data_IF_224514021934
#
_entry.id   IF_224514021934
#
_cell.length_a   1.000
_cell.length_b   1.000
_cell.length_c   1.000
_cell.angle_alpha   90.00
_cell.angle_beta   90.00
_cell.angle_gamma   90.00
#
_symmetry.space_group_name_H-M   'P 1'
#
loop_
_entity.id
_entity.type
_entity.pdbx_description
1 polymer ?
#
# COMPACT_ATOMS: atom_id res chain seq x y z
N UNK A 1 28.81 -5.55 -11.49
CA UNK A 1 27.35 -6.23 -11.60
C UNK A 1 26.19 -5.22 -10.85
N UNK A 2 25.73 -4.79 -10.70
CA UNK A 2 24.46 -3.83 -10.30
C UNK A 2 23.42 -4.87 -10.46
N UNK A 3 23.08 -5.83 -9.38
CA UNK A 3 21.74 -6.30 -9.24
C UNK A 3 20.49 -4.98 -9.89
N UNK A 4 19.30 -5.53 -10.78
CA UNK A 4 18.60 -5.05 -11.10
C UNK A 4 16.91 -5.31 -10.60
N UNK A 5 17.22 -6.97 -9.65
CA UNK A 5 16.36 -7.63 -9.66
C UNK A 5 16.47 -8.50 -8.02
N UNK A 6 15.73 -8.58 -7.52
CA UNK A 6 15.80 -9.43 -5.81
C UNK A 6 16.62 -10.54 -5.86
N UNK A 7 16.41 -11.51 -6.84
CA UNK A 7 17.16 -13.01 -6.98
C UNK A 7 18.14 -12.81 -7.23
N UNK A 8 18.77 -11.48 -8.11
CA UNK A 8 20.08 -11.44 -8.82
C UNK A 8 20.95 -10.79 -7.41
N UNK A 9 20.48 -10.08 -7.11
CA UNK A 9 21.10 -9.55 -5.73
C UNK A 9 21.50 -10.70 -4.20
N UNK A 10 20.31 -11.41 -4.50
CA UNK A 10 20.43 -12.79 -3.60
C UNK A 10 21.49 -13.77 -3.94
N UNK A 11 21.71 -13.62 -5.32
CA UNK A 11 22.91 -14.29 -5.59
C UNK A 11 24.08 -14.01 -5.47
N UNK A 12 24.51 -12.33 -5.27
CA UNK A 12 25.31 -11.64 -5.43
C UNK A 12 25.61 -11.80 -4.01
N UNK A 13 24.78 -11.52 -3.01
CA UNK A 13 24.95 -11.91 -1.47
C UNK A 13 25.60 -13.18 -0.92
N UNK A 14 24.56 -14.50 -1.96
CA UNK A 14 25.45 -15.54 -1.48
C UNK A 14 26.85 -15.48 -2.25
N UNK A 15 27.14 -15.11 -3.18
CA UNK A 15 28.39 -14.84 -3.40
C UNK A 15 29.05 -14.47 -2.57
N UNK A 16 28.65 -13.66 -2.19
CA UNK A 16 29.60 -12.64 -1.05
C UNK A 16 29.70 -13.19 0.60
N UNK A 17 28.73 -13.85 0.81
CA UNK A 17 28.94 -15.10 1.95
C UNK A 17 29.98 -15.93 1.95
N UNK A 18 29.64 -16.41 0.70
CA UNK A 18 30.29 -17.67 0.41
C UNK A 18 31.74 -17.06 -0.15
N UNK A 19 32.91 -16.18 -0.27
CA UNK A 19 33.63 -15.41 -0.49
C UNK A 19 34.06 -15.34 0.94
N UNK A 20 33.44 -14.62 1.72
CA UNK A 20 33.84 -14.22 3.08
C UNK A 20 33.92 -15.15 3.84
N UNK A 21 33.31 -16.57 3.65
CA UNK A 21 33.15 -17.87 4.79
C UNK A 21 34.41 -18.55 4.12
N UNK A 22 34.57 -18.42 2.70
CA UNK A 22 36.19 -19.04 2.25
C UNK A 22 36.99 -18.26 2.86
N UNK A 23 37.27 -17.13 2.68
CA UNK A 23 38.34 -16.28 2.98
C UNK A 23 38.88 -16.49 4.54
N UNK A 24 37.53 -16.24 5.48
CA UNK A 24 37.69 -16.78 7.22
C UNK A 24 38.50 -18.39 7.37
N UNK A 25 37.98 -19.28 6.69
CA UNK A 25 38.26 -20.39 6.79
C UNK A 25 40.03 -20.85 6.37
N UNK A 26 40.18 -19.77 5.19
CA UNK A 26 41.22 -20.04 4.86
C UNK A 26 42.62 -19.62 5.94
N UNK A 27 42.11 -18.30 6.60
CA UNK A 27 42.93 -17.87 8.11
C UNK A 27 42.75 -18.86 9.41
N UNK A 28 41.80 -19.23 9.38
CA UNK A 28 41.40 -20.22 10.64
C UNK A 28 42.39 -21.33 10.50
N UNK A 29 42.46 -22.32 9.21
CA UNK A 29 42.89 -23.71 8.84
C UNK A 29 44.23 -23.08 8.51
N UNK A 30 44.85 -22.03 7.95
CA UNK A 30 46.12 -21.54 7.58
C UNK A 30 46.69 -23.41 6.29
N UNK A 31 47.32 -23.81 7.07
CA UNK A 31 48.46 -24.46 5.97
C UNK A 31 47.38 -26.01 6.00
N UNK A 32 45.98 -26.10 6.53
CA UNK A 32 45.51 -27.20 6.56
C UNK A 32 43.84 -26.99 5.19
N UNK A 33 43.83 -25.73 5.04
CA UNK A 33 42.88 -24.82 4.39
C UNK A 33 42.67 -25.71 2.96
N UNK A 34 43.92 -26.20 1.81
CA UNK A 34 43.80 -26.54 0.95
C UNK A 34 43.32 -28.41 0.79
N UNK A 35 43.36 -28.82 2.26
CA UNK A 35 42.95 -30.29 2.22
C UNK A 35 41.84 -30.30 2.60
N UNK A 36 40.93 -29.09 3.51
CA UNK A 36 39.48 -29.08 3.63
C UNK A 36 38.81 -28.58 2.28
N UNK A 37 39.80 -27.97 1.69
CA UNK A 37 38.78 -27.34 0.60
C UNK A 37 38.60 -28.78 -0.30
N UNK A 38 39.24 -29.52 -1.04
CA UNK A 38 40.06 -30.43 -1.62
C UNK A 38 38.46 -31.44 -0.98
N UNK A 39 38.30 -31.67 -0.03
CA UNK A 39 37.03 -32.65 0.48
C UNK A 39 35.75 -31.83 0.54
N UNK A 40 35.48 -30.49 0.74
CA UNK A 40 34.47 -29.77 0.37
C UNK A 40 34.36 -29.65 -0.87
N UNK A 41 35.05 -29.82 -1.88
CA UNK A 41 34.98 -29.61 -3.22
C UNK A 41 34.47 -31.51 -3.50
N UNK A 42 35.26 -32.25 -3.20
CA UNK A 42 34.70 -33.44 -3.17
C UNK A 42 33.61 -33.90 -2.79
N UNK A 43 33.06 -33.28 -1.60
CA UNK A 43 31.77 -33.54 -0.82
C UNK A 43 30.48 -32.89 -1.74
N UNK A 44 30.93 -32.01 -2.51
CA UNK A 44 29.89 -31.23 -3.46
C UNK A 44 29.72 -32.01 -4.95
N UNK A 45 31.00 -32.28 -5.36
CA UNK A 45 30.78 -32.90 -6.73
C UNK A 45 30.14 -34.32 -7.04
N UNK A 46 30.97 -34.71 -5.86
CA UNK A 46 30.88 -36.52 -6.12
C UNK A 46 29.87 -36.86 -4.62
N UNK A 47 29.34 -36.16 -3.33
CA UNK A 47 28.37 -36.70 -2.75
C UNK A 47 27.05 -35.89 -2.26
N UNK A 48 26.73 -35.02 -3.09
CA UNK A 48 25.52 -34.38 -3.42
C UNK A 48 24.60 -35.31 -4.77
N UNK A 49 23.70 -35.47 -4.40
CA UNK A 49 22.70 -36.32 -5.11
C UNK A 49 21.97 -35.14 -5.52
N UNK A 50 21.85 -35.13 -6.55
CA UNK A 50 20.60 -34.02 -7.79
C UNK A 50 19.31 -35.26 -7.46
N UNK A 51 18.20 -35.45 -7.67
CA UNK A 51 17.39 -36.32 -7.93
C UNK A 51 16.84 -35.13 -9.10
N UNK A 52 16.97 -36.01 -10.43
CA UNK A 52 16.44 -35.33 -11.75
C UNK A 52 15.06 -36.36 -12.36
N UNK A 53 14.27 -35.61 -12.33
CA UNK A 53 13.07 -36.37 -12.77
C UNK A 53 12.84 -35.51 -14.50
N UNK A 54 13.22 -36.62 -15.42
CA UNK A 54 12.82 -36.10 -16.66
C UNK A 54 11.31 -36.39 -17.08
N UNK A 55 10.55 -35.53 -17.21
CA UNK A 55 9.09 -35.73 -18.04
C UNK A 55 9.17 -35.72 -19.40
N UNK A 56 8.36 -36.31 -19.79
CA UNK A 56 8.40 -36.69 -21.71
C UNK A 56 7.76 -36.09 -22.08
N UNK A 57 7.06 -35.25 -21.21
CA UNK A 57 5.21 -34.39 -21.87
C UNK A 57 5.35 -32.98 -21.02
N UNK A 58 5.61 -31.90 -21.71
CA UNK A 58 5.27 -30.93 -20.58
C UNK A 58 3.95 -30.43 -20.49
N UNK A 59 2.90 -31.28 -20.48
CA UNK A 59 1.31 -31.32 -19.88
C UNK A 59 1.76 -32.41 -18.53
N UNK A 60 2.73 -33.28 -18.21
CA UNK A 60 2.83 -33.74 -16.96
C UNK A 60 3.83 -32.82 -15.55
N UNK A 61 4.13 -31.95 -16.76
CA UNK A 61 5.02 -30.85 -15.53
C UNK A 61 4.22 -30.23 -14.31
N UNK A 62 3.13 -29.48 -15.04
CA UNK A 62 2.31 -29.25 -13.61
C UNK A 62 1.53 -29.90 -12.87
N UNK A 63 1.37 -31.31 -13.19
CA UNK A 63 0.75 -31.95 -12.22
C UNK A 63 1.91 -32.53 -11.38
N UNK A 64 3.05 -33.14 -12.09
CA UNK A 64 4.30 -33.41 -11.36
C UNK A 64 4.74 -32.48 -9.97
N UNK A 65 4.48 -31.15 -10.69
CA UNK A 65 4.93 -29.77 -10.14
C UNK A 65 4.09 -29.63 -8.58
N UNK A 66 2.69 -29.74 -9.16
CA UNK A 66 1.83 -29.14 -7.64
C UNK A 66 2.26 -30.64 -6.79
N UNK A 67 2.30 -32.03 -7.26
CA UNK A 67 2.14 -32.64 -6.15
C UNK A 67 4.02 -32.83 -5.67
N UNK A 68 4.78 -32.51 -6.30
CA UNK A 68 6.34 -32.43 -5.76
C UNK A 68 6.43 -31.02 -4.68
N UNK A 69 6.11 -29.90 -5.37
CA UNK A 69 6.22 -29.38 -4.66
C UNK A 69 5.08 -29.03 -3.01
N UNK A 70 4.14 -29.85 -2.95
CA UNK A 70 3.49 -29.86 -1.41
C UNK A 70 4.20 -30.88 -0.26
N UNK A 71 5.46 -30.92 -0.51
CA UNK A 71 6.25 -31.07 0.38
C UNK A 71 7.16 -30.37 0.63
N UNK A 72 7.04 -29.11 0.53
CA UNK A 72 7.89 -28.01 1.11
C UNK A 72 7.40 -26.70 1.42
N UNK A 73 7.44 -25.64 0.83
CA UNK A 73 6.64 -24.13 0.78
C UNK A 73 5.01 -24.79 -0.24
N UNK A 74 4.31 -23.82 0.51
CA UNK A 74 2.90 -24.00 -0.49
C UNK A 74 3.35 -23.62 -2.11
N UNK A 75 2.97 -24.04 -3.32
CA UNK A 75 2.43 -23.22 -4.38
C UNK A 75 1.72 -21.70 -3.94
N UNK A 76 2.13 -20.67 -4.49
CA UNK A 76 1.40 -19.71 -4.66
C UNK A 76 0.15 -20.11 -5.65
N UNK A 77 -1.02 -19.15 -4.84
CA UNK A 77 -2.25 -19.18 -6.19
C UNK A 77 -1.93 -18.52 -7.71
N UNK A 78 -0.67 -17.77 -7.96
CA UNK A 78 -0.35 -17.37 -9.42
C UNK A 78 0.52 -18.30 -9.94
N UNK A 79 1.25 -19.32 -9.35
CA UNK A 79 1.58 -20.92 -9.80
C UNK A 79 0.87 -21.68 -9.77
N UNK A 80 -0.21 -21.92 -9.31
CA UNK A 80 -1.14 -22.58 -9.65
C UNK A 80 -2.07 -22.37 -10.74
N UNK A 81 -2.63 -21.24 -11.27
CA UNK A 81 -2.90 -20.45 -11.97
C UNK A 81 -2.10 -20.76 -13.33
N UNK A 82 -0.53 -19.93 -13.35
CA UNK A 82 0.26 -20.94 -14.29
C UNK A 82 0.19 -22.12 -14.71
N UNK A 83 0.40 -22.93 -13.70
CA UNK A 83 0.80 -24.41 -14.14
C UNK A 83 -1.27 -25.20 -14.89
N UNK A 84 -2.05 -24.51 -14.25
CA UNK A 84 -3.34 -25.11 -15.18
C UNK A 84 -3.43 -24.45 -16.29
N UNK A 85 -2.81 -23.02 -16.42
CA UNK A 85 -3.05 -22.20 -17.99
C UNK A 85 -2.46 -23.14 -18.98
N UNK A 86 -1.02 -23.34 -18.77
CA UNK A 86 0.24 -24.11 -19.40
C UNK A 86 -0.52 -25.85 -19.54
N UNK A 87 -1.26 -26.28 -19.04
CA UNK A 87 -1.96 -27.72 -18.92
C UNK A 87 -3.31 -27.75 -20.08
N UNK A 88 -4.01 -26.41 -19.72
CA UNK A 88 -4.70 -26.31 -21.26
C UNK A 88 -4.25 -25.83 -22.53
N UNK A 89 -3.01 -24.86 -22.55
CA UNK A 89 -3.01 -25.08 -23.40
C UNK A 89 -2.28 -25.87 -24.22
N UNK A 90 -1.47 -27.18 -23.67
CA UNK A 90 -0.94 -28.01 -23.89
C UNK A 90 -2.35 -29.70 -24.63
N UNK A 91 -3.60 -28.95 -24.44
CA UNK A 91 -4.54 -29.80 -25.07
C UNK A 91 -5.44 -29.17 -26.04
N UNK A 92 -4.59 -27.75 -26.46
CA UNK A 92 -5.43 -27.19 -27.49
C UNK A 92 -4.92 -27.85 -28.99
N UNK A 93 -5.60 -28.36 -29.45
CA UNK A 93 -5.02 -28.66 -31.06
C UNK A 93 -5.23 -27.93 -32.08
N UNK A 94 -5.78 -27.29 -31.67
CA UNK A 94 -5.95 -25.19 -33.03
C UNK A 94 -4.78 -24.77 -33.37
N UNK A 95 -4.61 -24.20 -34.41
CA UNK A 95 -3.23 -22.93 -34.54
C UNK A 95 -3.13 -22.03 -33.36
N UNK A 96 -1.49 -22.04 -32.99
CA UNK A 96 -1.00 -21.22 -32.17
C UNK A 96 -1.49 -21.79 -30.65
N UNK A 97 -2.13 -22.77 -30.67
CA UNK A 97 -2.08 -23.20 -29.12
C UNK A 97 -0.95 -23.65 -28.60
N UNK A 98 0.39 -24.18 -29.29
CA UNK A 98 1.55 -24.33 -29.05
C UNK A 98 2.33 -22.97 -28.33
N UNK A 99 2.16 -21.82 -29.23
CA UNK A 99 2.85 -20.25 -28.78
C UNK A 99 2.04 -19.59 -27.60
N UNK A 100 0.55 -20.48 -27.50
CA UNK A 100 -0.02 -19.72 -26.17
C UNK A 100 1.07 -20.21 -25.03
N UNK A 101 1.30 -21.45 -24.81
CA UNK A 101 2.13 -22.02 -23.65
C UNK A 101 3.59 -21.07 -23.69
N UNK A 102 4.25 -20.95 -24.82
CA UNK A 102 5.21 -19.57 -24.64
C UNK A 102 4.76 -18.15 -24.45
N UNK A 103 3.71 -17.79 -24.50
CA UNK A 103 2.83 -16.45 -24.51
C UNK A 103 2.94 -16.56 -22.89
N UNK A 104 2.29 -17.65 -22.22
CA UNK A 104 1.74 -18.02 -20.77
C UNK A 104 3.82 -17.55 -19.98
N UNK A 105 4.40 -18.36 -20.11
CA UNK A 105 5.70 -18.46 -19.66
C UNK A 105 6.37 -16.98 -19.80
N UNK A 106 6.37 -16.34 -20.62
CA UNK A 106 6.77 -15.47 -21.18
C UNK A 106 6.23 -13.79 -20.02
N UNK A 107 5.08 -14.35 -20.04
CA UNK A 107 4.18 -12.84 -19.05
C UNK A 107 4.46 -13.40 -17.94
N UNK A 108 4.51 -14.34 -17.21
CA UNK A 108 4.74 -14.92 -16.07
C UNK A 108 6.15 -14.70 -15.60
N UNK A 109 7.20 -14.73 -16.34
CA UNK A 109 8.65 -13.91 -16.30
C UNK A 109 8.50 -12.00 -16.02
N UNK A 110 7.80 -11.94 -16.75
CA UNK A 110 7.44 -10.61 -16.70
C UNK A 110 6.83 -10.26 -14.94
N UNK A 111 5.85 -10.42 -15.04
CA UNK A 111 5.01 -10.48 -13.79
C UNK A 111 6.10 -10.96 -12.79
N UNK A 112 6.93 -11.53 -12.45
CA UNK A 112 7.81 -12.03 -11.66
C UNK A 112 8.87 -11.24 -11.48
N UNK A 113 9.52 -10.87 -12.27
CA UNK A 113 10.68 -9.40 -12.92
C UNK A 113 10.13 -8.08 -12.13
N UNK A 114 8.52 -7.95 -13.09
CA UNK A 114 8.22 -6.68 -12.06
C UNK A 114 7.69 -6.19 -10.49
N UNK A 115 7.69 -7.41 -9.65
CA UNK A 115 7.01 -7.47 -8.75
C UNK A 115 8.12 -7.90 -7.82
N UNK A 116 9.45 -8.27 -8.51
CA UNK A 116 10.32 -8.44 -7.67
C UNK A 116 11.30 -7.20 -7.70
N UNK A 117 11.26 -6.44 -8.84
CA UNK A 117 11.68 -4.98 -8.98
C UNK A 117 10.78 -4.03 -7.98
N UNK A 118 9.89 -4.39 -8.04
CA UNK A 118 8.68 -3.36 -7.33
C UNK A 118 8.84 -3.90 -5.07
N UNK A 119 10.01 -4.77 -4.93
CA UNK A 119 9.87 -5.23 -3.51
C UNK A 119 8.50 -6.01 -2.94
N UNK A 120 7.79 -6.50 -4.09
CA UNK A 120 6.51 -6.97 -3.41
C UNK A 120 6.83 -8.65 -2.73
N UNK A 121 5.55 -8.76 -1.96
CA UNK A 121 5.84 -10.08 -1.15
C UNK A 121 5.52 -10.90 -1.96
N UNK A 122 4.98 -12.32 -0.97
CA UNK A 122 3.97 -13.26 -1.66
C UNK A 122 2.68 -12.84 -1.48
N UNK A 123 2.40 -12.12 -0.50
CA UNK A 123 0.50 -11.62 -0.33
C UNK A 123 0.43 -10.68 -1.62
N UNK A 124 1.45 -9.81 -2.47
CA UNK A 124 1.58 -8.97 -3.24
C UNK A 124 0.73 -9.69 -4.48
N UNK A 125 1.27 -10.99 -4.75
CA UNK A 125 1.27 -11.95 -5.96
C UNK A 125 -0.35 -12.40 -5.84
N UNK A 126 -0.53 -13.16 -4.52
CA UNK A 126 -2.11 -13.06 -4.61
C UNK A 126 -3.04 -11.92 -4.25
N UNK A 127 -2.54 -10.97 -4.01
CA UNK A 127 -3.66 -9.84 -4.16
C UNK A 127 -3.92 -9.24 -5.53
N UNK A 128 -2.61 -9.12 -6.36
CA UNK A 128 -2.58 -9.05 -8.30
C UNK A 128 -3.64 -9.77 -8.41
N UNK A 129 -3.92 -11.19 -8.64
CA UNK A 129 -4.13 -12.07 -8.57
C UNK A 129 -5.97 -11.92 -8.39
N UNK A 130 -6.23 -11.86 -7.52
CA UNK A 130 -7.47 -11.54 -6.82
C UNK A 130 -7.82 -10.36 -7.22
N UNK A 131 -7.23 -9.09 -7.17
CA UNK A 131 -7.60 -7.86 -7.98
C UNK A 131 -7.99 -8.11 -9.49
N UNK A 132 -7.24 -8.90 -10.04
CA UNK A 132 -7.14 -9.10 -11.57
C UNK A 132 -8.83 -10.11 -11.73
N UNK A 133 -9.22 -11.09 -10.84
CA UNK A 133 -9.95 -11.44 -11.00
C UNK A 133 -11.52 -10.68 -10.80
N UNK A 134 -11.58 -10.13 -9.63
CA UNK A 134 -12.52 -8.91 -9.21
C UNK A 134 -12.99 -8.00 -10.44
N UNK A 135 -11.94 -7.73 -11.04
CA UNK A 135 -11.71 -6.55 -12.05
C UNK A 135 -12.88 -7.63 -13.35
N UNK A 136 -11.90 -9.03 -14.15
CA UNK A 136 -11.88 -8.87 -15.39
C UNK A 136 -13.04 -10.30 -15.29
N UNK A 137 -13.36 -11.09 -14.48
CA UNK A 137 -14.10 -12.33 -14.12
C UNK A 137 -15.21 -12.33 -13.36
N UNK A 138 -15.44 -11.91 -12.18
CA UNK A 138 -16.49 -11.88 -11.46
C UNK A 138 -16.37 -10.71 -10.07
N UNK A 139 -17.13 -9.89 -10.03
CA UNK A 139 -16.68 -8.54 -8.83
C UNK A 139 -17.09 -9.73 -7.28
N UNK A 140 -17.89 -10.74 -7.56
CA UNK A 140 -18.37 -10.97 -5.73
C UNK A 140 -17.39 -11.65 -5.68
N UNK A 141 -16.68 -11.66 -4.50
CA UNK A 141 -15.85 -11.43 -3.60
C UNK A 141 -15.96 -13.12 -2.73
N UNK A 142 -17.05 -13.53 -2.70
CA UNK A 142 -17.07 -15.17 -2.40
C UNK A 142 -17.31 -15.89 -3.17
N UNK A 143 -16.92 -15.42 -4.77
CA UNK A 143 -17.02 -16.69 -5.68
C UNK A 143 -15.45 -16.18 -5.95
N UNK A 144 -14.43 -16.11 -5.26
CA UNK A 144 -13.32 -15.96 -5.40
C UNK A 144 -12.69 -17.18 -4.00
N UNK A 145 -11.72 -18.18 -5.15
CA UNK A 145 -11.38 -19.40 -4.70
C UNK A 145 -10.15 -19.77 -5.20
N UNK A 146 -8.96 -18.77 -5.08
CA UNK A 146 -7.75 -18.73 -5.88
C UNK A 146 -7.68 -19.48 -7.09
N UNK A 147 -6.89 -20.52 -7.31
CA UNK A 147 -6.67 -20.62 -8.76
C UNK A 147 -7.93 -21.98 -9.35
N UNK A 148 -8.81 -22.18 -8.23
CA UNK A 148 -9.86 -22.80 -8.67
C UNK A 148 -10.76 -22.31 -9.36
N UNK A 149 -11.06 -20.88 -8.90
CA UNK A 149 -11.90 -19.93 -9.64
C UNK A 149 -11.58 -20.56 -11.39
N UNK A 150 -10.64 -20.20 -11.65
CA UNK A 150 -9.51 -19.91 -13.31
C UNK A 150 -9.93 -21.18 -13.92
N UNK A 151 -10.16 -22.45 -12.96
CA UNK A 151 -10.37 -24.16 -14.02
C UNK A 151 -12.67 -24.18 -13.68
N UNK A 152 -12.96 -23.54 -12.68
CA UNK A 152 -13.78 -23.41 -13.24
C UNK A 152 -14.59 -22.39 -14.31
N UNK A 153 -13.72 -21.33 -14.86
CA UNK A 153 -14.10 -20.70 -15.94
C UNK A 153 -13.62 -21.19 -17.13
N UNK A 154 -12.63 -21.33 -17.10
CA UNK A 154 -11.62 -22.37 -17.98
C UNK A 154 -11.78 -23.51 -18.65
N UNK A 155 -12.61 -24.49 -18.38
CA UNK A 155 -13.30 -25.60 -18.16
C UNK A 155 -13.57 -26.38 -19.61
N UNK A 156 -12.00 -27.58 -20.02
CA UNK A 156 -12.36 -28.10 -21.28
C UNK A 156 -13.31 -28.62 -21.37
N UNK A 157 -15.01 -28.89 -21.16
CA UNK A 157 -16.37 -29.71 -20.66
C UNK A 157 -16.77 -28.03 -21.63
N UNK A 158 -16.19 -27.17 -21.11
CA UNK A 158 -17.43 -25.61 -21.41
C UNK A 158 -16.95 -25.67 -23.08
N UNK A 159 -15.97 -25.97 -23.61
CA UNK A 159 -15.42 -25.35 -25.01
C UNK A 159 -15.12 -26.51 -25.82
N UNK A 160 -15.74 -27.38 -25.71
CA UNK A 160 -16.18 -28.45 -26.56
C UNK A 160 -16.09 -28.39 -27.78
N UNK A 161 -15.09 -28.95 -28.59
CA UNK A 161 -14.95 -28.55 -29.56
C UNK A 161 -14.67 -27.11 -30.47
N UNK A 162 -14.08 -26.09 -29.19
CA UNK A 162 -14.42 -24.61 -29.23
C UNK A 162 -12.73 -24.33 -29.14
N UNK A 163 -11.92 -25.59 -29.67
CA UNK A 163 -10.55 -24.73 -29.32
C UNK A 163 -9.56 -23.43 -29.45
N UNK A 164 -10.34 -23.10 -30.88
CA UNK A 164 -9.79 -21.75 -31.12
C UNK A 164 -10.25 -20.16 -29.86
N UNK A 165 -11.77 -20.62 -29.64
CA UNK A 165 -12.14 -19.62 -28.64
C UNK A 165 -11.67 -19.82 -27.36
N UNK A 166 -10.96 -20.95 -26.82
CA UNK A 166 -10.54 -20.88 -25.80
C UNK A 166 -9.06 -20.51 -25.75
N UNK A 167 -8.47 -20.78 -26.92
CA UNK A 167 -7.18 -20.46 -26.72
C UNK A 167 -7.19 -18.22 -26.83
N UNK A 168 -8.08 -18.27 -27.64
CA UNK A 168 -8.26 -16.54 -27.73
C UNK A 168 -8.95 -15.99 -26.41
N UNK A 169 -9.74 -16.87 -25.79
CA UNK A 169 -9.69 -15.93 -24.04
C UNK A 169 -8.96 -16.33 -22.99
N UNK A 170 -7.77 -17.11 -23.67
CA UNK A 170 -6.56 -17.34 -22.58
C UNK A 170 -6.06 -16.75 -22.81
N UNK A 171 -5.57 -16.26 -24.23
CA UNK A 171 -4.53 -15.07 -24.81
C UNK A 171 -5.27 -14.13 -24.62
N UNK A 172 -6.36 -13.31 -24.23
CA UNK A 172 -6.89 -12.02 -23.56
C UNK A 172 -6.59 -12.16 -22.21
N UNK A 173 -7.13 -12.38 -21.22
CA UNK A 173 -6.79 -12.98 -19.70
C UNK A 173 -5.33 -12.77 -19.25
N UNK A 174 -4.47 -13.73 -20.27
CA UNK A 174 -3.11 -13.65 -20.22
C UNK A 174 -2.37 -12.15 -20.22
N UNK A 175 -2.94 -11.55 -21.56
CA UNK A 175 -2.51 -10.11 -21.43
C UNK A 175 -2.89 -8.94 -20.83
N UNK A 176 -4.21 -9.65 -20.14
CA UNK A 176 -4.86 -8.45 -19.75
C UNK A 176 -4.06 -8.26 -18.23
N UNK A 177 -3.92 -9.69 -17.75
CA UNK A 177 -3.20 -10.25 -16.27
C UNK A 177 -1.65 -9.33 -16.31
N UNK A 178 -0.91 -9.13 -17.57
CA UNK A 178 0.08 -8.77 -17.31
C UNK A 178 0.11 -7.06 -17.46
N UNK A 179 -0.55 -6.29 -18.03
CA UNK A 179 -1.30 -5.05 -18.04
C UNK A 179 -1.20 -4.69 -16.49
N UNK A 180 -2.50 -5.77 -16.04
CA UNK A 180 -2.84 -5.19 -14.38
C UNK A 180 -1.58 -5.23 -13.39
N UNK A 181 -0.44 -6.29 -14.17
CA UNK A 181 0.03 -6.33 -13.37
C UNK A 181 1.56 -4.61 -13.02
N UNK A 182 1.84 -4.52 -14.16
CA UNK A 182 2.20 -3.01 -14.24
C UNK A 182 1.53 -2.14 -13.71
N UNK A 183 0.00 -2.05 -13.84
CA UNK A 183 -0.72 -0.72 -13.07
C UNK A 183 -0.48 -1.79 -11.31
N UNK A 184 -0.46 -2.77 -10.82
CA UNK A 184 -0.57 -3.00 -9.76
C UNK A 184 0.84 -2.85 -9.00
N UNK A 185 2.14 -2.82 -9.65
CA UNK A 185 3.22 -2.39 -9.53
C UNK A 185 3.69 -0.93 -9.33
N UNK A 186 2.89 -0.06 -10.04
CA UNK A 186 2.80 1.70 -9.64
C UNK A 186 2.12 1.75 -8.32
N UNK A 187 1.20 1.41 -8.60
CA UNK A 187 0.43 1.07 -7.18
C UNK A 187 1.28 1.07 -6.24
N UNK A 188 1.59 -0.42 -5.87
CA UNK A 188 2.83 -0.48 -4.86
C UNK A 188 3.74 -0.18 -4.47
N UNK A 189 4.44 0.42 -5.54
CA UNK A 189 5.46 0.82 -5.32
C UNK A 189 5.38 2.24 -6.61
N UNK A 190 4.92 3.08 -6.42
CA UNK A 190 4.73 4.63 -7.08
C UNK A 190 5.99 4.97 -7.51
N UNK A 191 7.40 5.28 -7.17
CA UNK A 191 8.81 5.93 -6.90
C UNK A 191 9.58 4.90 -8.08
N UNK A 192 9.28 3.90 -8.67
CA UNK A 192 10.10 3.03 -9.04
C UNK A 192 9.96 3.27 -10.75
N UNK A 193 11.73 2.86 -11.37
CA UNK A 193 11.62 3.51 -12.64
C UNK A 193 10.47 3.23 -13.22
N UNK A 194 10.23 4.00 -14.49
CA UNK A 194 8.82 4.03 -15.40
C UNK A 194 7.41 4.00 -14.87
N UNK A 195 7.19 4.13 -13.73
CA UNK A 195 5.93 4.30 -12.93
C UNK A 195 5.35 6.00 -13.86
N UNK A 196 4.01 5.03 -13.98
CA UNK A 196 3.23 7.01 -14.55
C UNK A 196 3.82 7.68 -15.44
N UNK A 197 4.70 6.56 -16.26
CA UNK A 197 4.85 6.97 -17.67
C UNK A 197 3.99 7.89 -18.94
N UNK A 198 4.92 8.56 -19.49
CA UNK A 198 3.96 9.07 -20.74
C UNK A 198 3.06 11.03 -20.24
N UNK A 199 2.86 10.76 -18.71
CA UNK A 199 2.26 12.16 -18.59
C UNK A 199 3.62 13.45 -17.70
N UNK A 200 3.03 14.54 -18.06
CA UNK A 200 3.61 15.72 -16.94
C UNK A 200 4.48 15.64 -15.72
N UNK A 201 5.96 16.24 -15.70
CA UNK A 201 6.64 15.48 -14.22
C UNK A 201 5.53 15.86 -13.31
N UNK A 202 4.86 17.36 -13.13
CA UNK A 202 3.94 17.78 -12.09
C UNK A 202 3.28 16.56 -11.85
N UNK A 203 1.89 16.26 -12.99
CA UNK A 203 1.27 15.09 -12.69
C UNK A 203 1.52 13.73 -12.28
N UNK A 204 2.76 13.39 -12.78
CA UNK A 204 3.69 12.07 -12.14
C UNK A 204 4.01 12.85 -10.79
N UNK A 205 4.38 13.30 -10.14
CA UNK A 205 5.14 13.80 -8.81
C UNK A 205 3.08 13.48 -8.07
N UNK A 206 2.24 13.74 -8.57
CA UNK A 206 1.12 14.65 -7.70
C UNK A 206 0.54 13.00 -7.38
N UNK A 207 0.56 12.00 -8.94
CA UNK A 207 0.28 10.37 -8.40
C UNK A 207 1.47 9.75 -7.57
N UNK A 208 2.58 10.13 -7.35
CA UNK A 208 3.17 9.32 -6.48
C UNK A 208 3.14 9.56 -4.69
N UNK A 209 2.55 10.75 -4.65
CA UNK A 209 2.41 11.30 -3.88
C UNK A 209 1.37 10.88 -2.93
N UNK A 210 0.14 11.22 -4.03
CA UNK A 210 -1.34 10.78 -3.79
C UNK A 210 -1.24 8.68 -3.72
N UNK A 211 -0.59 8.29 -4.87
CA UNK A 211 -0.12 6.62 -4.06
C UNK A 211 0.26 6.57 -2.53
N UNK A 212 1.38 7.69 -2.62
CA UNK A 212 1.95 7.21 -0.95
C UNK A 212 0.89 7.61 0.20
N UNK A 213 0.20 8.91 0.12
CA UNK A 213 -1.10 8.84 1.11
C UNK A 213 -1.86 7.52 1.35
N UNK A 214 -2.55 6.77 0.38
CA UNK A 214 -3.27 5.49 0.22
C UNK A 214 -2.93 4.27 1.25
N UNK A 215 -1.38 4.29 0.79
CA UNK A 215 -0.15 3.33 1.53
C UNK A 215 -0.06 3.43 2.94
N UNK A 216 0.14 5.13 3.24
CA UNK A 216 0.62 5.37 4.87
C UNK A 216 -1.63 5.17 5.20
N UNK A 217 -2.61 5.21 5.09
CA UNK A 217 -3.46 5.45 5.33
C UNK A 217 -3.97 3.50 5.53
N UNK A 218 -3.32 2.64 4.53
CA UNK A 218 -2.89 1.45 4.98
C UNK A 218 -4.36 0.62 4.67
N UNK A 219 -5.23 1.09 3.43
CA UNK A 219 -6.47 0.59 3.35
C UNK A 219 -6.43 0.54 1.40
N UNK A 220 -5.42 0.85 1.06
CA UNK A 220 -5.07 0.64 -0.38
C UNK A 220 -5.96 -0.50 -0.88
N UNK A 221 -6.49 -2.03 -0.42
CA UNK A 221 -6.70 -3.48 -1.08
C UNK A 221 -8.02 -2.91 -1.90
N UNK A 222 -9.21 -2.68 -1.09
CA UNK A 222 -10.41 -1.85 -1.35
C UNK A 222 -10.53 -1.40 -2.83
N UNK A 223 -9.43 -0.53 -3.13
CA UNK A 223 -9.26 0.29 -4.18
C UNK A 223 -8.93 -0.32 -5.25
N UNK A 224 -8.11 -1.45 -5.03
CA UNK A 224 -7.20 -1.65 -6.49
C UNK A 224 -7.54 -2.01 -7.35
N UNK A 225 -8.71 -2.78 -7.14
CA UNK A 225 -9.07 -3.43 -8.76
C UNK A 225 -9.85 -2.08 -9.29
N UNK A 226 -10.66 -0.69 -8.82
CA UNK A 226 -11.15 0.00 -9.67
C UNK A 226 -10.04 0.86 -9.95
N UNK A 227 -9.00 1.39 -9.35
CA UNK A 227 -8.21 1.61 -10.18
C UNK A 227 -7.42 1.27 -10.99
N UNK A 228 -6.99 -0.62 -11.05
CA UNK A 228 -6.46 -1.15 -12.43
C UNK A 228 -7.83 -0.63 -13.39
N UNK A 229 -9.10 -1.04 -13.02
CA UNK A 229 -10.05 -0.56 -14.18
C UNK A 229 -9.90 0.58 -14.87
N UNK A 230 -9.70 1.13 -14.21
CA UNK A 230 -9.64 2.85 -14.51
C UNK A 230 -8.47 3.06 -15.30
N UNK A 231 -7.15 2.33 -15.34
CA UNK A 231 -6.23 2.63 -15.56
C UNK A 231 -6.16 1.87 -17.02
N UNK A 232 -6.56 0.94 -17.19
CA UNK A 232 -6.80 0.01 -18.48
C UNK A 232 -7.78 0.55 -19.37
N UNK A 233 -8.83 1.35 -19.16
CA UNK A 233 -9.69 1.35 -20.06
C UNK A 233 -9.25 3.03 -20.44
N UNK A 234 -8.85 3.85 -19.47
CA UNK A 234 -8.74 5.52 -19.46
C UNK A 234 -6.82 5.27 -19.52
N UNK A 235 -6.02 4.64 -20.31
CA UNK A 235 -4.47 4.46 -20.49
C UNK A 235 -3.62 5.88 -20.75
N UNK A 236 -4.68 6.64 -21.34
CA UNK A 236 -4.10 7.97 -22.52
C UNK A 236 -4.15 8.53 -21.43
N UNK A 237 -5.43 8.42 -20.16
CA UNK A 237 -5.58 9.84 -19.20
C UNK A 237 -5.28 9.77 -17.84
N UNK A 238 -3.90 10.07 -17.58
CA UNK A 238 -3.34 10.03 -16.55
C UNK A 238 -3.92 11.20 -15.78
N UNK A 239 -4.55 12.18 -15.97
CA UNK A 239 -5.44 13.06 -14.63
C UNK A 239 -6.37 12.56 -14.76
N UNK A 240 -7.74 11.74 -15.17
CA UNK A 240 -8.69 11.15 -14.58
C UNK A 240 -8.22 10.02 -13.57
N UNK A 241 -7.33 8.97 -13.99
CA UNK A 241 -6.89 8.44 -12.93
C UNK A 241 -5.94 9.01 -11.84
N UNK A 242 -5.53 10.59 -11.89
CA UNK A 242 -4.99 10.85 -10.59
C UNK A 242 -6.34 11.64 -9.79
N UNK A 243 -7.53 11.85 -9.92
CA UNK A 243 -9.22 12.62 -9.83
C UNK A 243 -9.58 11.34 -8.81
N UNK A 244 -9.53 10.55 -10.10
CA UNK A 244 -9.83 9.09 -9.37
C UNK A 244 -9.44 8.74 -7.85
N UNK A 245 -7.80 8.61 -7.80
CA UNK A 245 -6.62 8.15 -6.55
C UNK A 245 -7.02 9.62 -5.75
N UNK A 246 -6.89 10.78 -5.50
CA UNK A 246 -7.27 11.66 -4.99
C UNK A 246 -8.38 11.61 -4.54
N UNK A 247 -9.90 11.00 -4.71
CA UNK A 247 -11.11 10.71 -4.15
C UNK A 247 -10.66 9.74 -3.40
N UNK A 248 -10.61 8.82 -3.97
CA UNK A 248 -10.09 7.26 -2.99
C UNK A 248 -9.28 7.44 -1.79
N UNK A 249 -8.32 8.46 -1.77
CA UNK A 249 -7.70 9.21 -0.72
C UNK A 249 -8.54 9.46 0.57
N UNK A 250 -9.47 10.49 -0.40
CA UNK A 250 -10.25 10.92 0.53
C UNK A 250 -11.33 9.86 1.89
N UNK A 251 -12.05 9.05 0.63
CA UNK A 251 -12.45 8.03 0.72
C UNK A 251 -11.84 7.25 2.57
N UNK A 252 -10.80 6.83 1.95
CA UNK A 252 -10.17 6.17 2.74
C UNK A 252 -9.55 6.70 3.95
N UNK A 253 -9.45 8.12 4.06
CA UNK A 253 -9.76 8.53 5.53
C UNK A 253 -10.83 8.92 5.93
N UNK A 254 -11.98 9.45 5.75
CA UNK A 254 -12.83 10.03 6.01
C UNK A 254 -13.95 8.92 6.15
N UNK A 255 -13.91 7.59 5.80
CA UNK A 255 -15.00 6.06 5.60
C UNK A 255 -14.13 5.92 6.62
N UNK A 256 -12.88 5.01 6.29
CA UNK A 256 -11.94 4.31 7.11
C UNK A 256 -11.67 4.41 8.49
N UNK A 257 -10.59 5.85 8.43
CA UNK A 257 -9.84 6.54 9.25
C UNK A 257 -10.29 7.00 10.35
N UNK A 258 -11.27 8.22 9.53
CA UNK A 258 -11.86 9.13 10.63
C UNK A 258 -13.21 8.39 11.09
N UNK A 259 -14.43 8.22 10.18
CA UNK A 259 -15.38 7.30 10.87
C UNK A 259 -15.22 5.92 11.20
N UNK A 260 -14.23 5.46 11.44
CA UNK A 260 -13.72 4.10 12.21
C UNK A 260 -14.32 2.55 11.72
N UNK A 261 -15.07 3.39 10.23
CA UNK A 261 -15.88 2.14 9.56
C UNK A 261 -14.68 1.01 8.90
N UNK A 262 -15.52 0.05 8.86
CA UNK A 262 -14.34 -1.40 8.56
C UNK A 262 -13.60 -1.29 7.56
N UNK A 263 -12.74 -1.93 7.20
CA UNK A 263 -12.35 -1.82 5.73
C UNK A 263 -12.88 -2.52 4.32
N UNK A 264 -13.92 -3.09 5.01
CA UNK A 264 -14.70 -3.81 3.58
C UNK A 264 -16.22 -2.88 3.61
N UNK A 265 -16.27 -2.04 4.26
CA UNK A 265 -17.78 -0.35 4.54
C UNK A 265 -17.04 -0.30 2.75
N UNK A 266 -18.21 -0.77 1.98
CA UNK A 266 -18.48 -0.30 0.35
C UNK A 266 -17.67 -1.19 -0.17
N UNK A 267 -16.97 -2.05 -0.08
CA UNK A 267 -16.32 -2.86 -0.63
C UNK A 267 -16.77 -3.60 -1.93
N UNK A 268 -17.88 -4.27 -1.54
CA UNK A 268 -18.92 -5.07 -2.90
C UNK A 268 -19.27 -3.63 -3.64
N UNK A 269 -19.51 -2.60 -3.50
CA UNK A 269 -20.10 -1.45 -4.48
C UNK A 269 -18.61 -1.31 -5.02
N UNK A 270 -17.42 -0.81 -4.20
CA UNK A 270 -16.24 -0.67 -5.57
C UNK A 270 -16.09 -1.44 -6.05
N UNK A 271 -16.00 -3.20 -5.76
CA UNK A 271 -15.66 -4.40 -6.82
C UNK A 271 -16.32 -4.24 -7.68
N UNK A 272 -17.95 -4.15 -7.27
CA UNK A 272 -18.92 -3.89 -8.66
C UNK A 272 -18.44 -2.70 -9.52
N UNK A 273 -18.02 -1.70 -8.79
CA UNK A 273 -18.12 -1.06 -9.91
C UNK A 273 -16.46 -0.87 -10.92
N UNK A 274 -15.24 -1.93 -10.04
CA UNK A 274 -14.41 -1.57 -11.29
C UNK A 274 -14.84 -2.87 -12.16
N UNK A 275 -15.52 -3.52 -12.09
CA UNK A 275 -15.53 -4.79 -12.67
C UNK A 275 -16.97 -4.10 -13.81
N UNK A 276 -17.80 -3.31 -13.74
CA UNK A 276 -18.79 -2.66 -14.59
C UNK A 276 -17.92 -1.82 -15.65
N UNK A 277 -16.38 -0.70 -14.72
CA UNK A 277 -16.08 0.30 -15.30
C UNK A 277 -14.92 -0.56 -16.40
N UNK A 278 -14.47 -1.61 -16.48
CA UNK A 278 -13.90 -2.39 -17.11
C UNK A 278 -14.66 -3.02 -18.16
N UNK A 279 -15.73 -3.61 -18.18
CA UNK A 279 -16.43 -4.11 -19.07
C UNK A 279 -17.42 -2.78 -19.76
N UNK A 280 -17.01 -1.74 -19.49
CA UNK A 280 -17.28 -0.22 -20.14
C UNK A 280 -19.53 -0.04 -19.79
N UNK A 281 -19.50 -0.97 -18.67
CA UNK A 281 -20.71 -0.83 -18.52
C UNK A 281 -21.37 0.15 -17.77
N UNK A 282 -20.11 0.92 -17.55
CA UNK A 282 -20.47 2.19 -17.11
C UNK A 282 -18.88 3.31 -17.44
N UNK A 283 -19.70 4.34 -17.41
CA UNK A 283 -18.11 5.43 -18.09
C UNK A 283 -17.30 5.69 -16.72
N UNK A 284 -16.54 6.21 -16.93
CA UNK A 284 -15.14 6.79 -15.80
C UNK A 284 -16.33 7.87 -15.07
N UNK A 285 -17.07 8.48 -15.43
CA UNK A 285 -18.08 10.02 -15.06
C UNK A 285 -18.95 9.13 -14.12
N UNK A 286 -19.65 7.87 -14.35
CA UNK A 286 -19.89 7.50 -13.48
C UNK A 286 -19.78 6.59 -12.60
N UNK A 287 -18.61 6.09 -12.75
CA UNK A 287 -17.44 5.61 -11.99
C UNK A 287 -17.30 6.56 -10.85
N UNK A 288 -16.77 7.61 -11.20
CA UNK A 288 -15.88 8.43 -9.70
C UNK A 288 -17.80 9.23 -9.55
N UNK A 289 -18.74 9.25 -9.92
CA UNK A 289 -19.93 9.59 -8.75
C UNK A 289 -20.07 9.26 -8.31
N UNK A 290 -20.17 7.31 -8.53
CA UNK A 290 -20.11 6.55 -7.29
C UNK A 290 -19.20 6.33 -6.40
N UNK A 291 -17.91 6.60 -6.60
CA UNK A 291 -17.62 6.37 -5.49
C UNK A 291 -17.24 7.81 -4.50
N UNK A 292 -17.94 9.07 -4.94
CA UNK A 292 -17.88 10.06 -4.57
C UNK A 292 -19.51 9.86 -3.45
N UNK A 293 -20.55 9.61 -4.05
CA UNK A 293 -21.76 9.13 -3.80
C UNK A 293 -21.38 8.23 -2.37
N UNK A 294 -20.74 7.21 -2.41
CA UNK A 294 -20.37 6.43 -1.44
C UNK A 294 -19.53 6.41 -0.39
N UNK A 295 -18.73 7.55 -0.45
CA UNK A 295 -18.10 8.80 0.30
C UNK A 295 -19.10 9.31 1.38
N UNK A 296 -20.00 10.27 1.00
CA UNK A 296 -21.15 11.04 1.44
C UNK A 296 -21.88 10.06 2.14
N UNK A 297 -22.29 9.12 1.65
CA UNK A 297 -23.51 7.75 2.22
C UNK A 297 -22.67 7.23 4.11
N UNK A 298 -20.80 6.94 3.34
CA UNK A 298 -20.76 6.57 4.78
C UNK A 298 -19.93 8.33 6.01
N UNK A 299 -19.34 9.09 5.36
CA UNK A 299 -19.02 10.19 5.89
C UNK A 299 -19.64 11.73 5.24
N UNK A 300 -21.36 12.09 5.68
CA UNK A 300 -21.60 13.49 5.14
C UNK A 300 -20.74 14.21 5.80
N UNK A 301 -20.65 15.43 4.52
CA UNK A 301 -20.06 16.66 5.29
C UNK A 301 -20.45 17.01 6.06
N UNK A 302 -21.93 17.43 6.42
CA UNK A 302 -22.00 18.15 7.72
C UNK A 302 -21.52 17.42 8.84
N UNK A 303 -21.84 15.71 9.41
CA UNK A 303 -21.17 14.80 10.09
C UNK A 303 -19.93 14.79 10.57
N UNK A 304 -18.90 14.96 9.22
CA UNK A 304 -17.55 15.53 9.27
C UNK A 304 -17.42 16.05 9.94
N UNK A 305 -18.04 17.67 9.46
CA UNK A 305 -17.79 19.15 10.25
C UNK A 305 -18.10 19.22 11.48
N UNK A 306 -19.20 18.34 12.11
CA UNK A 306 -19.89 18.40 13.06
C UNK A 306 -18.85 17.79 14.32
N UNK A 307 -18.12 16.45 14.02
CA UNK A 307 -17.31 15.60 14.47
C UNK A 307 -15.98 16.55 14.68
N UNK A 308 -15.42 17.38 13.39
CA UNK A 308 -14.26 17.42 13.82
C UNK A 308 -14.23 19.27 14.18
N UNK A 309 -15.23 19.31 14.46
CA UNK A 309 -15.04 20.66 15.60
C UNK A 309 -15.86 20.44 16.82
N UNK A 310 -15.99 19.21 17.45
CA UNK A 310 -16.41 18.69 18.69
C UNK A 310 -15.15 18.71 19.42
N UNK A 311 -15.66 18.71 20.26
CA UNK A 311 -14.23 18.47 21.95
C UNK A 311 -13.98 16.83 21.76
N UNK A 312 -13.32 16.51 21.59
CA UNK A 312 -12.84 14.96 21.56
C UNK A 312 -11.06 14.37 22.02
N UNK A 313 -11.31 13.10 22.50
CA UNK A 313 -9.43 12.23 22.94
C UNK A 313 -8.80 12.41 21.34
N UNK A 314 -8.04 12.77 20.89
CA UNK A 314 -7.24 13.12 19.27
C UNK A 314 -6.11 11.94 20.06
N UNK A 315 -5.83 12.22 21.53
CA UNK A 315 -4.45 11.66 21.22
C UNK A 315 -4.53 9.79 21.30
N UNK A 316 -5.80 9.64 22.02
CA UNK A 316 -6.50 8.21 22.27
C UNK A 316 -6.75 7.49 20.33
N UNK A 317 -7.12 8.29 19.59
CA UNK A 317 -7.47 8.34 18.14
C UNK A 317 -6.53 7.26 17.46
N UNK A 318 -6.48 6.91 16.92
CA UNK A 318 -5.68 5.80 15.88
C UNK A 318 -5.38 6.55 14.57
N UNK A 319 -6.03 7.60 14.35
CA UNK A 319 -5.47 8.47 12.73
C UNK A 319 -4.63 9.03 13.18
N UNK A 320 -4.42 9.70 14.59
CA UNK A 320 -3.96 10.99 14.86
C UNK A 320 -2.08 10.82 14.39
N UNK A 321 -1.51 9.97 14.27
CA UNK A 321 0.24 9.84 13.32
C UNK A 321 0.09 10.38 11.86
N UNK A 322 -1.23 9.67 11.12
CA UNK A 322 -1.79 9.79 10.00
C UNK A 322 -1.70 11.42 9.59
N UNK A 323 -2.89 11.94 10.64
CA UNK A 323 -3.17 13.48 10.36
C UNK A 323 -2.37 14.31 10.44
N UNK A 324 -1.34 14.18 11.65
CA UNK A 324 -0.74 14.94 12.00
C UNK A 324 0.72 15.22 10.89
N UNK A 325 1.18 13.60 10.42
CA UNK A 325 2.11 13.80 9.51
C UNK A 325 1.43 14.85 8.47
N UNK A 326 0.17 14.36 7.72
CA UNK A 326 -0.15 15.21 6.65
C UNK A 326 -0.24 17.01 6.63
N UNK A 327 -0.56 16.90 8.13
CA UNK A 327 -0.21 18.33 8.39
C UNK A 327 1.40 19.00 8.69
N UNK A 328 2.16 18.27 8.82
CA UNK A 328 3.75 18.77 8.82
C UNK A 328 3.95 19.15 7.32
N UNK A 329 3.58 17.95 6.10
CA UNK A 329 3.68 17.77 4.90
C UNK A 329 2.91 19.19 4.40
N UNK A 330 1.59 19.87 4.77
CA UNK A 330 1.12 20.53 4.45
C UNK A 330 2.04 21.59 4.57
N UNK A 331 2.13 22.10 5.93
CA UNK A 331 3.61 23.24 6.24
C UNK A 331 4.71 23.28 6.08
N UNK A 332 5.57 21.76 5.42
CA UNK A 332 6.54 21.78 4.78
C UNK A 332 6.17 22.39 3.11
N UNK A 333 5.10 23.05 2.45
CA UNK A 333 4.93 23.42 1.63
C UNK A 333 5.62 23.23 -0.10
N UNK A 334 6.07 21.21 -0.16
CA UNK A 334 6.69 21.09 -0.62
C UNK A 334 8.44 20.79 -0.13
N UNK A 335 8.89 21.45 0.75
CA UNK A 335 9.83 20.85 1.30
C UNK A 335 10.10 19.38 1.81
N UNK A 336 11.19 18.59 2.22
CA UNK A 336 11.06 17.53 2.84
C UNK A 336 11.22 17.68 4.28
N UNK A 337 10.51 17.00 4.20
CA UNK A 337 10.25 16.46 5.90
C UNK A 337 11.06 15.38 6.45
N UNK A 338 11.64 15.53 7.45
CA UNK A 338 13.12 15.02 7.96
C UNK A 338 12.72 13.35 8.47
N UNK A 339 11.46 13.67 9.52
CA UNK A 339 10.95 12.52 9.91
C UNK A 339 10.19 11.75 8.83
N UNK A 340 10.00 10.93 8.48
CA UNK A 340 9.63 10.03 7.35
C UNK A 340 8.72 9.09 8.16
N UNK A 341 7.92 8.52 7.18
CA UNK A 341 6.39 8.29 7.73
C UNK A 341 6.84 6.73 8.45
N UNK A 342 7.50 5.92 7.81
CA UNK A 342 8.34 5.00 8.58
C UNK A 342 8.53 4.87 9.75
N UNK A 343 9.31 5.94 9.99
CA UNK A 343 9.85 6.53 11.56
C UNK A 343 8.72 6.34 12.08
N UNK A 344 8.00 7.60 12.28
CA UNK A 344 6.77 7.81 13.01
C UNK A 344 5.87 6.91 13.23
N UNK A 345 5.62 5.89 11.77
CA UNK A 345 4.68 4.83 12.44
C UNK A 345 5.17 3.85 13.28
N UNK A 346 6.24 3.48 13.41
CA UNK A 346 6.94 2.14 14.15
C UNK A 346 7.09 2.93 15.97
N UNK A 347 6.77 4.32 15.97
CA UNK A 347 7.51 4.82 17.49
C UNK A 347 6.37 4.67 18.31
N UNK A 348 6.22 5.01 19.38
CA UNK A 348 4.92 4.73 20.21
C UNK A 348 4.90 6.20 19.98
N UNK A 349 3.42 6.55 20.39
CA UNK A 349 2.80 7.65 20.41
C UNK A 349 3.38 9.09 21.55
N UNK A 350 3.70 8.00 22.22
CA UNK A 350 4.10 8.78 23.80
C UNK A 350 5.82 9.00 23.77
N UNK A 351 6.40 8.96 22.30
CA UNK A 351 7.94 9.06 22.31
C UNK A 351 8.17 10.13 20.64
N UNK A 352 6.60 9.66 20.06
CA UNK A 352 6.95 10.86 19.03
C UNK A 352 5.35 11.56 18.87
N UNK A 353 4.65 12.32 19.87
CA UNK A 353 3.92 12.81 19.98
C UNK A 353 3.96 13.57 20.89
N UNK A 354 4.24 14.96 20.98
CA UNK A 354 4.40 15.86 22.10
C UNK A 354 2.69 16.82 22.83
N UNK A 355 2.45 16.56 23.99
CA UNK A 355 1.38 17.45 24.42
C UNK A 355 2.11 18.16 25.09
N UNK A 356 2.01 19.89 24.43
CA UNK A 356 2.33 20.76 24.03
C UNK A 356 2.28 21.53 25.64
N UNK A 357 0.91 21.56 26.40
CA UNK A 357 0.41 21.74 27.84
C UNK A 357 0.43 20.24 28.02
N UNK A 358 1.74 19.60 28.90
CA UNK A 358 1.81 18.01 29.33
C UNK A 358 0.42 17.54 30.24
N UNK A 359 0.67 16.80 29.76
CA UNK A 359 -0.46 15.62 30.53
C UNK A 359 0.01 15.71 32.03
N UNK A 360 0.87 16.11 33.10
CA UNK A 360 0.90 16.37 34.47
C UNK A 360 1.55 17.72 34.24
N UNK A 361 0.90 19.02 34.25
CA UNK A 361 1.31 20.34 34.25
C UNK A 361 1.70 20.77 35.51
N UNK A 362 2.75 20.48 36.18
CA UNK A 362 3.14 20.90 37.79
C UNK A 362 3.89 21.63 37.97
N UNK A 363 3.97 22.48 36.70
CA UNK A 363 5.10 24.03 36.50
C UNK A 363 4.15 25.12 37.16
N UNK A 364 4.86 26.05 37.94
CA UNK A 364 4.07 27.07 37.88
C UNK A 364 4.03 28.11 36.51
N UNK A 365 4.43 27.91 35.58
CA UNK A 365 4.12 28.24 33.49
C UNK A 365 2.85 27.90 33.98
N UNK A 366 2.15 26.67 34.40
CA UNK A 366 0.97 26.18 33.65
C UNK A 366 0.18 26.38 34.86
N UNK A 367 0.12 26.31 35.94
CA UNK A 367 -0.84 26.33 36.96
C UNK A 367 -1.12 27.89 37.12
N UNK A 368 -0.19 28.83 36.77
CA UNK A 368 -0.38 30.38 36.89
C UNK A 368 -1.40 30.99 35.17
N UNK A 369 -1.50 30.28 34.26
CA UNK A 369 -2.36 30.31 32.98
C UNK A 369 -3.48 29.30 33.02
N UNK A 370 -3.48 28.63 33.67
CA UNK A 370 -4.21 27.14 32.87
C UNK A 370 -5.45 27.19 34.26
N UNK A 371 -6.67 27.04 34.45
CA UNK A 371 -7.67 26.35 35.49
C UNK A 371 -7.76 24.97 34.85
N UNK A 372 -7.85 24.09 35.84
CA UNK A 372 -8.19 22.83 36.26
C UNK A 372 -8.97 22.09 35.13
N UNK A 373 -10.38 22.93 34.50
CA UNK A 373 -11.51 22.43 33.75
C UNK A 373 -10.56 22.81 31.87
N UNK A 374 -9.85 23.63 31.74
CA UNK A 374 -9.31 24.04 30.94
C UNK A 374 -8.03 23.63 30.42
N UNK A 375 -7.58 22.25 31.77
CA UNK A 375 -6.43 21.50 31.42
C UNK A 375 -7.26 20.08 30.82
N UNK A 376 -8.12 19.68 31.72
CA UNK A 376 -9.34 18.21 31.46
C UNK A 376 -9.24 18.39 29.60
N UNK A 377 -9.97 19.70 29.24
CA UNK A 377 -10.50 19.84 27.89
C UNK A 377 -9.40 20.11 27.20
N UNK A 378 -8.46 20.56 27.02
CA UNK A 378 -7.46 20.75 26.44
C UNK A 378 -6.25 19.84 25.95
N UNK A 379 -6.31 18.91 27.30
CA UNK A 379 -4.45 18.01 27.08
C UNK A 379 -4.83 16.84 26.29
N UNK A 380 -5.88 16.20 25.82
CA UNK A 380 -6.05 15.17 24.41
C UNK A 380 -6.37 15.94 23.52
N UNK A 381 -6.48 16.98 23.50
CA UNK A 381 -6.95 17.92 21.86
C UNK A 381 -6.11 17.60 20.76
N UNK A 382 -6.96 18.36 19.55
CA UNK A 382 -5.27 18.31 18.11
C UNK A 382 -4.90 19.44 18.34
N UNK A 383 -5.41 20.61 18.96
CA UNK A 383 -4.83 21.84 19.47
C UNK A 383 -3.46 21.65 20.50
N UNK A 384 -3.88 20.88 21.08
CA UNK A 384 -2.44 20.36 21.97
C UNK A 384 -1.74 19.82 21.46
N UNK A 385 -1.86 18.70 20.51
CA UNK A 385 -0.71 17.54 19.54
C UNK A 385 0.63 18.33 18.28
N UNK A 386 1.66 18.04 18.87
CA UNK A 386 2.47 18.17 17.49
C UNK A 386 3.58 16.79 17.18
N UNK A 387 3.93 16.38 16.69
CA UNK A 387 4.79 15.74 16.39
C UNK A 387 6.24 15.75 16.94
N UNK A 388 6.41 14.71 17.22
CA UNK A 388 8.27 15.41 17.83
C UNK A 388 8.96 14.72 17.87
N UNK A 389 10.71 15.06 17.63
CA UNK A 389 11.74 13.88 18.34
C UNK A 389 11.91 14.02 19.50
N UNK A 390 11.61 15.43 20.36
CA UNK A 390 12.48 15.65 21.58
C UNK A 390 11.51 15.53 22.64
N UNK A 391 10.03 14.39 22.64
CA UNK A 391 9.44 14.42 23.78
C UNK A 391 9.72 14.15 25.64
N UNK A 392 11.06 13.86 25.35
CA UNK A 392 11.77 13.18 26.60
C UNK A 392 12.60 14.90 27.19
N UNK A 393 13.22 15.53 26.17
CA UNK A 393 13.79 16.81 26.88
C UNK A 393 12.60 17.70 27.29
N UNK A 394 11.39 17.79 26.57
CA UNK A 394 10.00 18.80 26.95
C UNK A 394 9.64 18.25 28.30
N UNK A 395 9.34 17.23 28.49
CA UNK A 395 8.90 16.81 29.87
C UNK A 395 7.87 17.85 30.47
N UNK A 396 7.66 18.08 31.25
CA UNK A 396 6.69 19.03 31.98
C UNK A 396 7.17 20.45 32.18
N UNK A 397 8.06 20.39 31.20
CA UNK A 397 8.99 22.10 31.31
C UNK A 397 7.90 23.30 30.99
N UNK A 398 7.78 24.73 31.51
CA UNK A 398 7.11 25.65 30.75
C UNK A 398 7.05 25.87 28.72
N UNK A 399 6.20 26.25 28.65
CA UNK A 399 6.06 26.86 26.89
C UNK A 399 7.02 27.41 26.86
N UNK A 400 7.88 28.53 27.55
CA UNK A 400 8.76 29.42 27.54
C UNK A 400 9.69 28.42 27.58
N UNK A 401 10.37 27.30 28.01
CA UNK A 401 11.66 26.62 27.97
C UNK A 401 11.65 25.59 26.90
N UNK A 402 9.77 24.81 26.65
CA UNK A 402 9.77 24.47 25.37
C UNK A 402 10.35 24.98 24.11
N UNK A 403 9.59 26.13 24.19
CA UNK A 403 9.81 27.35 22.79
C UNK A 403 11.40 27.22 22.17
N UNK A 404 12.20 28.03 23.75
CA UNK A 404 13.13 27.77 23.40
C UNK A 404 13.49 29.31 22.33
N UNK A 405 14.50 29.55 21.82
CA UNK A 405 15.41 30.30 20.91
C UNK A 405 15.81 30.21 19.66
N UNK A 406 15.95 30.39 18.26
CA UNK A 406 16.36 30.07 17.16
C UNK A 406 17.98 29.60 17.55
N UNK A 407 18.13 28.77 17.28
CA UNK A 407 19.56 27.83 16.99
C UNK A 407 19.80 27.08 18.21
N UNK A 408 19.34 26.94 19.44
CA UNK A 408 18.89 26.04 20.33
C UNK A 408 18.67 24.71 20.33
N UNK A 409 19.18 24.11 20.31
CA UNK A 409 18.65 22.31 20.22
C UNK A 409 17.44 21.76 21.12
N UNK A 410 16.92 20.92 21.10
CA UNK A 410 16.14 20.47 21.88
C UNK A 410 14.35 21.28 22.62
N UNK A 411 14.58 22.47 21.54
CA UNK A 411 13.25 23.51 21.68
C UNK A 411 12.58 23.49 19.99
N UNK A 412 11.17 24.03 19.98
CA UNK A 412 10.77 24.44 19.23
C UNK A 412 10.99 25.33 18.01
N UNK A 413 11.87 26.20 18.54
CA UNK A 413 12.37 27.46 17.94
C UNK A 413 13.42 26.63 16.84
N UNK A 414 14.38 25.58 17.70
CA UNK A 414 15.53 24.67 17.05
C UNK A 414 14.96 23.74 16.05
N UNK A 415 13.65 23.44 16.23
CA UNK A 415 13.45 22.10 15.60
C UNK A 415 13.73 21.96 13.98
N UNK A 416 14.09 20.02 13.59
CA UNK A 416 13.30 20.31 12.26
C UNK A 416 11.90 20.37 11.85
N UNK A 417 11.26 20.06 12.84
CA UNK A 417 9.99 19.96 12.38
C UNK A 417 9.49 21.35 11.96
N UNK A 418 8.18 21.48 11.07
CA UNK A 418 7.73 22.73 10.41
C UNK A 418 6.32 23.32 11.93
N UNK A 419 5.97 21.78 12.04
CA UNK A 419 4.78 21.91 13.51
C UNK A 419 5.50 22.54 14.45
N UNK A 420 6.50 21.94 14.63
CA UNK A 420 7.45 22.86 15.91
C UNK A 420 7.28 24.41 16.15
N UNK A 421 8.37 24.94 14.56
CA UNK A 421 8.57 25.86 14.62
C UNK A 421 7.55 26.81 14.20
N UNK A 422 6.38 26.79 13.84
CA UNK A 422 4.97 27.20 13.53
C UNK A 422 4.32 27.33 15.44
N UNK A 423 5.19 26.48 15.95
CA UNK A 423 4.65 26.97 17.46
C UNK A 423 5.53 27.40 18.46
N UNK A 424 6.44 27.97 17.80
CA UNK A 424 7.82 28.55 18.26
C UNK A 424 7.32 30.07 18.26
N UNK A 425 6.36 30.37 16.94
CA UNK A 425 5.59 31.76 16.79
C UNK A 425 5.14 32.35 17.79
N UNK A 426 4.46 31.36 18.93
CA UNK A 426 3.26 32.10 19.62
C UNK A 426 4.25 32.60 21.05
N UNK A 427 4.07 33.66 21.48
CA UNK A 427 4.54 34.76 22.72
C UNK A 427 4.42 33.84 24.30
N UNK A 428 3.40 32.83 24.32
CA UNK A 428 2.84 32.15 25.76
C UNK A 428 1.87 31.22 24.90
N UNK A 429 1.34 30.24 25.91
CA UNK A 429 0.70 29.27 25.98
C UNK A 429 -0.70 29.58 26.52
N UNK A 430 -1.79 29.43 26.31
CA UNK A 430 -2.70 30.20 27.78
C UNK A 430 -3.92 28.82 26.97
N UNK A 431 -5.49 28.80 27.03
CA UNK A 431 -6.26 28.37 26.56
C UNK A 431 -6.55 29.13 25.32
N UNK A 432 -6.14 30.62 25.22
CA UNK A 432 -6.55 31.14 24.25
C UNK A 432 -5.70 31.14 22.80
N UNK A 433 -4.59 30.98 22.85
CA UNK A 433 -3.64 29.94 21.62
C UNK A 433 -4.01 29.12 21.32
N UNK A 434 -4.18 27.83 22.51
CA UNK A 434 -4.67 26.96 22.56
C UNK A 434 -5.86 26.90 21.18
N UNK A 435 -7.51 27.48 21.63
CA UNK A 435 -7.93 26.74 21.11
C UNK A 435 -8.30 27.62 19.09
N UNK A 436 -7.41 28.73 19.30
CA UNK A 436 -6.92 29.57 17.72
C UNK A 436 -6.22 28.03 17.12
N UNK A 437 -5.24 27.86 18.08
CA UNK A 437 -4.67 26.37 16.81
C UNK A 437 -5.39 25.45 16.54
N UNK A 438 -6.37 24.90 17.69
CA UNK A 438 -7.17 24.06 17.35
C UNK A 438 -8.32 24.48 16.43
N UNK A 439 -8.69 25.46 16.32
CA UNK A 439 -9.81 25.88 15.04
C UNK A 439 -8.63 26.23 14.12
N UNK A 440 -8.03 26.85 13.65
CA UNK A 440 -6.74 26.16 12.94
C UNK A 440 -6.60 25.02 11.87
N UNK A 441 -6.58 24.14 12.80
CA UNK A 441 -6.71 22.52 12.40
C UNK A 441 -7.43 21.92 12.08
N UNK A 442 -8.57 22.63 12.85
CA UNK A 442 -10.34 21.83 12.22
C UNK A 442 -10.60 22.39 11.10
N UNK A 443 -10.37 23.52 10.79
CA UNK A 443 -10.32 24.13 9.66
C UNK A 443 -9.90 23.85 8.69
N UNK A 444 -8.13 23.27 8.25
CA UNK A 444 -7.37 22.62 7.73
C UNK A 444 -8.00 20.96 7.51
N UNK A 445 -8.63 20.43 8.67
CA UNK A 445 -8.96 18.83 8.10
C UNK A 445 -10.19 19.09 7.24
N UNK A 446 -10.78 19.94 7.74
CA UNK A 446 -12.02 20.07 7.03
C UNK A 446 -12.10 20.59 5.50
N UNK A 447 -11.15 21.40 5.11
CA UNK A 447 -10.69 21.83 3.96
C UNK A 447 -9.99 20.90 3.35
N UNK A 448 -9.29 20.18 3.74
CA UNK A 448 -8.37 19.06 3.17
C UNK A 448 -8.92 17.96 2.74
N UNK A 449 -10.09 17.63 3.48
CA UNK A 449 -10.83 16.61 3.07
C UNK A 449 -12.29 16.56 2.53
N UNK A 450 -12.53 17.50 2.28
CA UNK A 450 -14.04 18.06 2.00
C UNK A 450 -13.68 17.54 0.49
N UNK A 451 -15.34 17.04 0.27
CA UNK A 451 -15.69 16.49 -1.13
C UNK A 451 -16.98 18.03 -1.19
N UNK A 452 -17.15 18.10 -2.78
CA UNK A 452 -18.18 19.19 -3.03
C UNK A 452 -19.49 18.13 -2.37
N UNK A 453 -21.12 18.75 -1.87
CA UNK A 453 -22.07 17.91 -2.13
C UNK A 453 -22.60 17.60 -3.49
N UNK A 454 -23.37 16.01 -3.94
CA UNK A 454 -23.95 15.62 -5.27
C UNK A 454 -25.28 15.16 -4.65
N UNK A 455 -26.03 15.73 -6.05
CA UNK A 455 -27.62 15.15 -5.83
C UNK A 455 -27.33 13.74 -6.56
N UNK A 456 -27.66 12.77 -5.86
CA UNK A 456 -28.91 11.40 -5.81
C UNK A 456 -28.55 10.41 -4.99
N UNK A 457 -29.62 9.70 -4.98
CA UNK A 457 -30.31 8.67 -4.25
C UNK A 457 -29.31 7.29 -4.47
N UNK A 458 -27.96 6.93 -4.02
CA UNK A 458 -27.29 5.56 -4.11
C UNK A 458 -28.27 4.39 -3.59
N UNK A 459 -28.25 3.19 -4.74
CA UNK A 459 -28.62 1.79 -4.05
C UNK A 459 -27.35 1.01 -3.45
N UNK A 460 -26.66 1.51 -2.15
CA UNK A 460 -25.94 0.68 -1.82
C UNK A 460 -25.99 -0.86 -1.07
N UNK A 461 -25.33 -1.91 -1.67
CA UNK A 461 -24.97 -2.97 -0.77
C UNK A 461 -24.49 -2.90 0.40
N UNK A 462 -25.51 -2.72 1.44
CA UNK A 462 -24.45 -2.43 2.83
C UNK A 462 -24.04 -3.75 3.53
N UNK A 463 -22.91 -3.83 3.01
CA UNK A 463 -21.81 -4.79 3.29
C UNK A 463 -21.55 -4.78 5.00
N UNK A 464 -22.24 -3.60 6.29
CA UNK A 464 -22.01 -4.36 7.33
C UNK A 464 -23.06 -4.88 7.68
N UNK A 465 -24.22 -5.41 7.07
CA UNK A 465 -25.25 -5.78 7.73
C UNK A 465 -24.87 -7.73 7.16
N UNK A 466 -24.06 -8.01 6.67
CA UNK A 466 -23.83 -9.15 6.27
C UNK A 466 -23.02 -10.24 7.14
N UNK A 467 -22.35 -9.74 8.26
CA UNK A 467 -21.83 -10.41 9.50
C UNK A 467 -22.92 -11.19 10.25
#
# INVERSE_FOLDING_TARGET
MSAKITSEQRLLDAKRYFAQYLARRSEELSEDYLTWLNKMYNKISNKMKLTVYLVPKATDVGVIFEVMNNRGKKLTEMEKTKNYLLYLSSKLTCDGGKELGEDINRTWKYIYESLMSSKASDSDENQLLRSFWLMYHNYNSKQWDGSNSFKTVYNLKNYKDQHTQLRNDLRACVNTLKECCTVYCDIIHAKRSGSFFGTKEVTRKALEDYTAKLHRIGVIASFIPLLMASRLKYSDNLEMYLDLLKLCEKFAFRVYRYAGKRSNAGQSNLLKLAYDLYHGIVTYQDAFICVHQLLLYYSPNKKFNEETNARADWYGWYGLKYLLYEYELHLASGKPVLMDWVYLQKKDKQDSIEHILPQTPTKSYWQSRWTGEEIEEATHDIGNLVMTFDNSIYSNNGFDKKRGSAGENGCYAGSSLFSERELATYGEWTYSEFENRRQKISTWIVSRWHVDDIDAALTVVDDETED
#
